data_IF_736128971019
#
_entry.id   IF_736128971019
#
_cell.length_a   1.000
_cell.length_b   1.000
_cell.length_c   1.000
_cell.angle_alpha   90.00
_cell.angle_beta   90.00
_cell.angle_gamma   90.00
#
_symmetry.space_group_name_H-M   'P 1'
#
loop_
_entity.id
_entity.type
_entity.pdbx_description
1 polymer ?
#
# COMPACT_ATOMS: atom_id res chain seq x y z
N UNK A 1 -26.37 -22.99 19.17
CA UNK A 1 -26.02 -23.55 17.46
C UNK A 1 -25.24 -22.13 17.16
N UNK A 2 -23.93 -22.32 17.21
CA UNK A 2 -23.32 -20.80 16.38
C UNK A 2 -23.64 -21.11 14.60
N UNK A 3 -23.78 -20.21 14.72
CA UNK A 3 -24.59 -19.31 12.83
C UNK A 3 -23.27 -19.32 12.52
N UNK A 4 -21.97 -20.25 12.45
CA UNK A 4 -21.31 -19.20 11.70
C UNK A 4 -21.45 -18.90 9.78
N UNK A 5 -21.71 -17.61 9.61
CA UNK A 5 -21.97 -16.93 9.02
C UNK A 5 -20.24 -17.82 7.75
N UNK A 6 -20.49 -18.24 6.80
CA UNK A 6 -19.27 -18.96 6.00
C UNK A 6 -19.42 -17.36 4.75
N UNK A 7 -18.58 -16.95 4.88
CA UNK A 7 -18.12 -15.65 3.91
C UNK A 7 -17.21 -15.91 2.90
N UNK A 8 -18.17 -16.30 1.65
CA UNK A 8 -17.72 -16.80 0.95
C UNK A 8 -17.19 -15.13 0.08
N UNK A 9 -15.87 -15.00 -0.22
CA UNK A 9 -14.99 -13.98 -0.80
C UNK A 9 -15.20 -14.34 -2.66
N UNK A 10 -15.69 -13.58 -2.92
CA UNK A 10 -15.35 -14.26 -4.54
C UNK A 10 -15.05 -12.56 -4.93
N UNK A 11 -13.75 -12.96 -5.80
CA UNK A 11 -13.39 -12.14 -6.82
C UNK A 11 -14.18 -12.12 -8.33
N UNK A 12 -14.58 -11.03 -8.56
CA UNK A 12 -15.33 -10.47 -10.05
C UNK A 12 -14.32 -9.97 -10.79
N UNK A 13 -14.18 -10.47 -11.94
CA UNK A 13 -13.32 -9.68 -13.04
C UNK A 13 -14.26 -9.53 -14.25
N UNK A 14 -13.93 -7.34 -14.63
CA UNK A 14 -14.27 -6.84 -15.36
C UNK A 14 -13.30 -6.70 -16.68
N UNK A 15 -13.69 -5.98 -17.32
CA UNK A 15 -12.73 -5.55 -18.42
C UNK A 15 -12.97 -3.97 -18.39
N UNK A 16 -12.20 -3.62 -19.33
CA UNK A 16 -11.78 -1.82 -18.70
C UNK A 16 -13.27 -0.93 -19.38
N UNK A 17 -14.09 -0.90 -19.91
CA UNK A 17 -15.11 -1.26 -20.20
C UNK A 17 -16.32 -1.38 -19.36
N UNK A 18 -16.18 -2.64 -18.30
CA UNK A 18 -17.22 -2.58 -16.73
C UNK A 18 -17.99 -3.54 -17.03
N UNK A 19 -17.63 -4.39 -18.40
CA UNK A 19 -18.58 -5.71 -18.45
C UNK A 19 -17.89 -6.84 -17.69
N UNK A 20 -18.76 -7.35 -16.89
CA UNK A 20 -18.24 -8.63 -16.07
C UNK A 20 -17.90 -9.39 -17.19
N UNK A 21 -16.73 -10.55 -16.43
CA UNK A 21 -15.85 -11.30 -17.54
C UNK A 21 -16.38 -12.70 -17.03
N UNK A 22 -15.81 -13.17 -15.45
CA UNK A 22 -15.79 -13.97 -14.67
C UNK A 22 -16.15 -13.59 -13.46
N UNK A 23 -15.92 -14.58 -12.36
CA UNK A 23 -15.62 -14.95 -10.76
C UNK A 23 -15.04 -16.26 -10.66
N UNK A 24 -14.48 -16.10 -9.59
CA UNK A 24 -13.77 -17.56 -8.85
C UNK A 24 -13.48 -16.55 -7.25
N UNK A 25 -13.79 -18.09 -6.52
CA UNK A 25 -13.53 -17.74 -5.24
C UNK A 25 -12.64 -17.40 -4.66
N UNK A 26 -12.47 -16.88 -3.81
CA UNK A 26 -10.88 -16.50 -3.12
C UNK A 26 -10.39 -18.55 -2.46
N UNK A 27 -8.52 -18.36 -1.93
CA UNK A 27 -8.68 -19.19 -1.55
C UNK A 27 -9.21 -19.42 0.09
N UNK A 28 -10.01 -20.41 0.54
CA UNK A 28 -10.68 -20.64 1.73
C UNK A 28 -9.62 -21.16 2.68
N UNK A 29 -8.73 -20.33 3.58
CA UNK A 29 -8.30 -20.22 4.56
C UNK A 29 -9.36 -20.14 5.74
N UNK A 30 -9.42 -21.55 6.50
CA UNK A 30 -10.94 -21.74 7.26
C UNK A 30 -11.21 -20.68 8.47
N UNK A 31 -10.47 -19.55 8.55
CA UNK A 31 -10.56 -19.13 9.69
C UNK A 31 -9.81 -17.26 10.06
N UNK A 32 -9.26 -16.82 8.92
CA UNK A 32 -8.81 -15.87 8.78
C UNK A 32 -8.10 -15.39 7.37
N UNK A 33 -8.61 -15.90 6.26
CA UNK A 33 -8.13 -15.13 5.06
C UNK A 33 -8.89 -13.60 4.51
N UNK A 34 -8.65 -13.04 5.14
CA UNK A 34 -8.98 -11.73 4.79
C UNK A 34 -8.02 -11.14 3.57
N UNK A 35 -7.98 -11.22 2.47
CA UNK A 35 -7.07 -10.85 1.11
C UNK A 35 -7.06 -9.46 1.70
N UNK A 36 -5.95 -9.29 1.84
CA UNK A 36 -5.62 -7.07 2.75
C UNK A 36 -5.42 -6.62 1.10
N UNK A 37 -4.43 -7.39 -0.01
CA UNK A 37 -4.12 -6.83 -0.74
C UNK A 37 -3.84 -7.46 -2.46
N UNK A 38 -3.95 -7.40 -3.44
CA UNK A 38 -3.33 -8.25 -4.44
C UNK A 38 -3.11 -7.11 -5.10
N UNK A 39 -2.26 -7.64 -5.81
CA UNK A 39 -1.34 -7.15 -7.47
C UNK A 39 -1.23 -8.11 -8.88
N UNK A 40 -1.25 -7.51 -9.98
CA UNK A 40 -0.92 -8.43 -11.26
C UNK A 40 0.38 -8.90 -11.43
N UNK A 41 1.38 -9.93 -11.26
CA UNK A 41 2.49 -10.28 -11.54
C UNK A 41 2.60 -10.33 -12.92
N UNK A 42 1.73 -11.05 -13.64
CA UNK A 42 2.39 -11.00 -14.92
C UNK A 42 0.38 -11.50 -15.58
N UNK A 43 0.79 -12.12 -16.81
CA UNK A 43 -0.80 -12.04 -17.40
C UNK A 43 -1.22 -13.65 -16.63
N UNK A 44 -0.46 -14.49 -16.11
CA UNK A 44 -0.85 -15.59 -15.50
C UNK A 44 -1.38 -15.84 -14.33
N UNK A 45 -0.83 -14.99 -13.26
CA UNK A 45 -0.53 -14.93 -11.86
C UNK A 45 -1.33 -13.41 -11.40
N UNK A 46 -1.73 -13.62 -10.90
CA UNK A 46 -1.82 -12.60 -9.22
C UNK A 46 -1.17 -13.00 -8.08
N UNK A 47 -0.86 -12.08 -7.50
CA UNK A 47 -0.15 -12.40 -5.95
C UNK A 47 -1.05 -11.75 -5.05
N UNK A 48 -1.54 -12.60 -3.90
CA UNK A 48 -2.56 -11.81 -3.24
C UNK A 48 -1.69 -12.01 -1.54
N UNK A 49 -1.89 -10.93 -1.05
CA UNK A 49 -1.09 -10.88 0.74
C UNK A 49 -2.55 -10.87 1.59
N UNK A 50 -1.95 -12.09 2.37
CA UNK A 50 -2.92 -12.55 3.39
C UNK A 50 -2.43 -12.24 4.72
N UNK A 51 -3.27 -12.17 5.79
CA UNK A 51 -3.21 -11.71 7.49
C UNK A 51 -1.96 -12.80 8.08
N UNK A 52 -1.66 -13.75 7.11
CA UNK A 52 -0.66 -14.86 8.08
C UNK A 52 0.15 -14.68 7.67
N UNK A 53 0.92 -13.15 7.15
CA UNK A 53 2.02 -12.73 6.39
C UNK A 53 2.80 -13.10 5.01
N UNK A 54 1.96 -14.15 4.39
CA UNK A 54 2.09 -14.66 3.00
C UNK A 54 1.74 -14.31 1.71
N UNK A 55 2.77 -14.23 0.47
CA UNK A 55 2.03 -13.65 -0.45
C UNK A 55 1.53 -15.17 -1.28
N UNK A 56 0.45 -15.50 -1.39
CA UNK A 56 -0.30 -16.27 -2.15
C UNK A 56 -0.71 -16.39 -3.58
N UNK A 57 -0.22 -17.21 -4.27
CA UNK A 57 0.03 -16.99 -6.00
C UNK A 57 -1.07 -17.63 -6.79
N UNK A 58 -1.92 -17.07 -7.31
CA UNK A 58 -3.21 -17.16 -7.80
C UNK A 58 -3.21 -17.13 -9.44
N UNK A 59 -4.04 -18.43 -9.88
CA UNK A 59 -3.96 -18.01 -11.26
C UNK A 59 -5.11 -16.79 -11.61
N UNK A 60 -4.81 -16.34 -12.24
CA UNK A 60 -6.09 -15.31 -13.10
C UNK A 60 -6.71 -16.02 -13.67
N UNK A 61 -6.81 -17.44 -14.21
CA UNK A 61 -7.61 -17.55 -15.35
C UNK A 61 -9.01 -18.27 -14.20
N UNK A 62 -8.38 -19.27 -13.40
CA UNK A 62 -9.16 -20.12 -12.45
C UNK A 62 -9.17 -19.81 -11.00
N UNK A 63 -8.49 -19.03 -10.86
CA UNK A 63 -8.35 -18.51 -9.42
C UNK A 63 -7.81 -20.03 -8.66
N UNK A 64 -7.30 -20.48 -9.13
CA UNK A 64 -6.60 -21.96 -8.24
C UNK A 64 -5.60 -21.14 -7.48
N UNK A 65 -5.03 -21.84 -6.26
CA UNK A 65 -3.82 -21.55 -5.53
C UNK A 65 -2.45 -22.20 -6.50
N UNK A 66 -1.63 -21.52 -6.74
CA UNK A 66 -0.70 -21.73 -7.43
C UNK A 66 0.72 -22.30 -6.53
N UNK A 67 1.03 -21.93 -5.17
CA UNK A 67 1.63 -21.43 -4.41
C UNK A 67 1.67 -20.66 -3.16
N UNK A 68 2.69 -20.67 -2.32
CA UNK A 68 3.02 -19.56 -1.82
C UNK A 68 4.67 -18.92 -1.56
N UNK A 69 4.47 -17.31 -1.74
CA UNK A 69 5.80 -16.61 -1.08
C UNK A 69 5.99 -16.68 -0.02
N UNK A 70 6.97 -17.52 0.75
CA UNK A 70 7.44 -17.25 2.30
C UNK A 70 8.43 -15.92 2.25
N UNK A 71 8.41 -15.00 3.07
CA UNK A 71 9.83 -14.15 3.14
C UNK A 71 9.76 -14.32 4.28
N UNK A 72 9.70 -14.97 5.37
CA UNK A 72 10.01 -14.82 6.90
C UNK A 72 9.41 -15.68 7.49
N UNK A 73 9.52 -15.75 9.27
CA UNK A 73 8.45 -16.51 10.11
C UNK A 73 7.38 -15.89 10.33
N UNK A 74 6.30 -16.25 10.22
CA UNK A 74 5.25 -16.19 10.76
C UNK A 74 5.24 -16.13 12.48
N UNK A 75 5.42 -15.28 13.35
CA UNK A 75 5.12 -14.84 14.53
C UNK A 75 4.35 -14.16 15.04
N UNK A 76 3.49 -14.59 16.00
CA UNK A 76 2.35 -13.44 16.74
C UNK A 76 2.78 -11.84 17.04
N UNK A 77 3.98 -11.94 17.19
CA UNK A 77 4.58 -10.03 17.56
C UNK A 77 5.03 -9.28 15.96
N UNK A 78 4.51 -10.45 14.86
CA UNK A 78 5.06 -9.53 13.95
C UNK A 78 3.39 -9.40 13.19
N UNK A 79 2.51 -9.12 13.92
CA UNK A 79 1.14 -8.81 13.41
C UNK A 79 0.99 -7.60 13.72
N UNK A 80 0.19 -6.20 12.87
CA UNK A 80 -0.17 -5.17 13.53
C UNK A 80 -1.43 -5.16 14.11
N UNK A 81 -1.66 -5.80 14.94
CA UNK A 81 -2.99 -5.94 16.28
C UNK A 81 -2.22 -5.74 17.47
N UNK A 82 -2.75 -4.83 18.08
CA UNK A 82 -2.93 -4.13 19.46
C UNK A 82 -4.00 -4.27 20.35
N UNK A 83 -3.94 -4.90 20.83
CA UNK A 83 -5.01 -5.03 22.18
C UNK A 83 -4.78 -3.70 23.18
N UNK A 84 -5.80 -2.77 23.51
CA UNK A 84 -5.53 -1.77 24.44
C UNK A 84 -7.21 -1.55 25.03
N UNK A 85 -7.65 -2.27 25.89
CA UNK A 85 -8.98 -1.73 26.91
C UNK A 85 -9.89 -3.01 26.46
N UNK A 86 -9.42 -4.33 25.77
CA UNK A 86 -10.33 -5.33 25.51
C UNK A 86 -10.46 -4.88 24.06
N UNK A 87 -10.45 -3.92 23.32
CA UNK A 87 -10.31 -3.57 21.95
C UNK A 87 -9.08 -4.09 20.79
N UNK A 88 -9.43 -4.09 19.86
CA UNK A 88 -8.54 -4.89 19.11
C UNK A 88 -8.11 -3.76 17.57
N UNK A 89 -7.36 -2.99 17.58
CA UNK A 89 -6.82 -2.08 16.86
C UNK A 89 -5.91 -3.15 15.68
N UNK A 90 -6.29 -2.57 14.53
CA UNK A 90 -5.68 -3.23 13.77
C UNK A 90 -5.33 -1.70 12.66
N UNK A 91 -4.27 -1.94 11.75
CA UNK A 91 -4.55 -1.07 10.54
C UNK A 91 -3.53 -1.67 9.04
N UNK A 92 -4.53 -0.96 8.21
CA UNK A 92 -3.93 -2.02 6.62
C UNK A 92 -2.98 -0.99 6.65
N UNK A 93 -1.89 -1.40 6.04
CA UNK A 93 -0.60 -1.07 5.65
C UNK A 93 -0.15 -1.64 4.53
N UNK A 94 0.35 -0.58 3.22
CA UNK A 94 1.46 -1.95 1.65
C UNK A 94 1.96 -2.51 1.55
N UNK A 95 2.79 -3.85 1.75
CA UNK A 95 3.15 -4.39 1.99
C UNK A 95 4.09 -4.69 0.57
N UNK A 96 3.76 -3.88 -0.62
CA UNK A 96 4.33 -3.95 -1.72
C UNK A 96 4.46 -2.88 -2.10
N UNK A 97 5.03 -2.93 -3.27
CA UNK A 97 4.94 -1.30 -4.27
C UNK A 97 5.83 -1.66 -5.56
N UNK A 98 5.04 -1.41 -6.68
CA UNK A 98 5.46 -1.91 -8.37
C UNK A 98 6.71 -1.05 -8.34
N UNK A 99 7.80 -2.05 -9.34
CA UNK A 99 8.94 -1.98 -9.48
C UNK A 99 8.92 -2.05 -11.18
N UNK A 100 9.97 -1.86 -12.17
CA UNK A 100 10.09 -1.77 -13.40
C UNK A 100 10.32 -3.06 -13.54
N UNK A 101 10.72 -4.31 -12.70
CA UNK A 101 10.75 -5.68 -13.38
C UNK A 101 10.22 -6.79 -11.92
N UNK A 102 8.93 -5.75 -11.57
CA UNK A 102 8.47 -6.92 -11.13
C UNK A 102 7.45 -5.61 -9.70
N UNK A 103 7.82 -6.35 -8.79
CA UNK A 103 7.47 -5.80 -7.33
C UNK A 103 8.25 -6.09 -5.97
N UNK A 104 8.25 -4.84 -5.28
CA UNK A 104 9.32 -4.62 -3.99
C UNK A 104 7.86 -5.14 -3.13
N UNK A 105 8.25 -6.37 -2.33
CA UNK A 105 7.34 -6.60 -1.55
C UNK A 105 8.80 -7.06 -0.07
N UNK A 106 7.58 -7.19 1.17
CA UNK A 106 7.94 -7.34 2.24
C UNK A 106 7.34 -7.75 3.25
N UNK A 107 7.26 -8.40 4.38
CA UNK A 107 6.51 -8.89 5.25
C UNK A 107 6.96 -8.51 6.46
N UNK A 108 5.78 -8.23 7.52
CA UNK A 108 5.92 -7.50 9.04
C UNK A 108 7.40 -8.82 9.49
N UNK A 109 7.33 -9.87 9.45
CA UNK A 109 7.99 -11.10 10.00
C UNK A 109 10.23 -10.81 9.27
N UNK A 110 9.61 -10.41 8.10
CA UNK A 110 10.89 -10.19 7.61
C UNK A 110 11.56 -8.95 7.56
N UNK A 111 13.08 -9.04 7.98
CA UNK A 111 14.09 -8.02 8.07
C UNK A 111 14.64 -7.93 6.51
N UNK A 112 14.32 -8.55 5.46
CA UNK A 112 14.98 -8.42 4.08
C UNK A 112 13.29 -8.01 3.23
N UNK A 113 13.87 -6.72 2.54
CA UNK A 113 13.01 -6.36 1.15
C UNK A 113 13.39 -7.40 0.15
N UNK A 114 12.34 -7.30 -0.56
CA UNK A 114 13.06 -8.28 -1.82
C UNK A 114 12.15 -7.60 -3.30
N UNK A 115 12.71 -7.84 -4.39
CA UNK A 115 12.22 -7.64 -5.59
C UNK A 115 11.92 -9.14 -6.30
N UNK A 116 10.66 -9.11 -6.37
CA UNK A 116 9.46 -10.14 -6.96
C UNK A 116 9.51 -9.78 -8.49
N UNK A 117 10.10 -10.40 -9.63
CA UNK A 117 10.23 -9.75 -10.69
C UNK A 117 9.14 -10.92 -11.28
N UNK A 118 8.77 -10.58 -12.33
CA UNK A 118 7.03 -11.19 -13.17
C UNK A 118 7.69 -12.29 -13.12
N UNK A 119 8.83 -13.43 -13.50
CA UNK A 119 9.15 -14.90 -13.55
C UNK A 119 9.62 -15.29 -12.61
N UNK A 120 8.95 -14.67 -11.25
CA UNK A 120 8.63 -15.50 -9.88
C UNK A 120 9.89 -15.52 -9.15
N UNK A 121 11.61 -15.01 -9.27
CA UNK A 121 12.06 -14.62 -8.92
C UNK A 121 12.71 -13.46 -7.68
N UNK A 122 13.11 -13.80 -6.41
CA UNK A 122 13.41 -13.12 -5.62
C UNK A 122 15.11 -12.98 -5.32
N UNK A 123 14.91 -11.55 -5.54
CA UNK A 123 16.24 -10.77 -5.38
C UNK A 123 16.03 -10.37 -4.21
N UNK A 124 16.93 -10.36 -3.00
CA UNK A 124 16.95 -9.35 -2.46
C UNK A 124 17.47 -7.95 -2.34
N UNK A 125 16.83 -7.25 -1.99
CA UNK A 125 17.53 -5.71 -2.26
C UNK A 125 17.75 -4.90 -0.90
N UNK A 126 17.39 -5.42 -0.19
CA UNK A 126 17.72 -4.03 1.41
C UNK A 126 17.47 -4.88 2.56
N UNK A 127 18.34 -4.94 3.60
CA UNK A 127 18.20 -5.72 5.44
C UNK A 127 17.85 -4.50 5.83
N UNK A 128 16.63 -4.48 7.07
CA UNK A 128 16.89 -3.49 7.87
C UNK A 128 17.71 -4.54 9.05
N UNK A 129 18.15 -3.23 9.67
CA UNK A 129 19.18 -3.09 11.00
C UNK A 129 18.40 -2.11 11.78
N UNK A 130 18.58 -2.62 13.24
CA UNK A 130 18.38 -3.82 14.15
C UNK A 130 16.81 -4.79 13.19
N UNK A 131 16.78 -5.88 13.36
CA UNK A 131 16.49 -7.16 13.03
C UNK A 131 15.09 -7.07 13.85
N UNK A 132 14.18 -7.15 13.59
CA UNK A 132 12.45 -6.77 14.33
C UNK A 132 12.33 -7.56 15.42
N UNK A 133 12.96 -9.01 15.57
CA UNK A 133 13.11 -9.64 16.31
C UNK A 133 13.59 -9.59 17.67
N UNK A 134 14.95 -8.48 17.24
CA UNK A 134 15.96 -8.03 18.74
C UNK A 134 15.29 -6.55 19.14
N UNK A 135 14.07 -6.13 18.79
CA UNK A 135 13.25 -4.60 19.47
C UNK A 135 12.28 -5.27 20.27
N UNK A 136 12.57 -4.40 21.58
CA UNK A 136 10.88 -4.54 22.74
C UNK A 136 10.22 -4.10 22.21
N UNK A 137 10.09 -3.02 21.54
CA UNK A 137 8.92 -2.40 20.78
C UNK A 137 9.42 -2.69 19.14
N UNK A 138 8.49 -3.89 18.59
CA UNK A 138 8.91 -3.91 17.01
C UNK A 138 8.37 -2.37 16.05
N UNK A 139 9.57 -2.42 15.15
CA UNK A 139 9.38 -1.07 14.18
C UNK A 139 9.24 -1.95 12.89
N UNK A 140 7.95 -1.82 12.19
CA UNK A 140 8.06 -2.08 10.84
C UNK A 140 8.58 -1.05 9.45
N UNK A 141 9.22 -2.21 9.01
CA UNK A 141 9.89 -1.30 7.50
C UNK A 141 8.72 -1.35 6.23
N UNK A 142 8.55 -0.66 5.29
CA UNK A 142 7.37 -0.94 4.64
C UNK A 142 7.31 -0.26 2.96
N UNK A 143 7.46 -0.51 2.13
CA UNK A 143 7.64 -0.21 0.92
C UNK A 143 6.25 0.70 0.38
N UNK A 144 6.55 2.17 -0.14
CA UNK A 144 5.66 3.40 -0.40
C UNK A 144 5.58 3.11 -1.69
N UNK A 145 6.67 3.81 -2.62
CA UNK A 145 7.15 3.77 -4.01
C UNK A 145 8.27 3.69 -4.13
N UNK A 146 8.24 3.18 -5.37
CA UNK A 146 9.64 3.20 -5.89
C UNK A 146 9.71 3.94 -7.65
N UNK A 147 10.40 4.92 -7.27
CA UNK A 147 10.87 6.10 -8.76
C UNK A 147 12.48 5.13 -9.20
N UNK A 148 12.46 5.67 -10.70
CA UNK A 148 13.57 5.49 -10.73
C UNK A 148 15.05 5.50 -10.23
N UNK A 149 14.61 7.09 -9.75
CA UNK A 149 15.56 7.73 -8.48
C UNK A 149 15.62 7.26 -7.44
N UNK A 150 14.46 7.34 -6.59
CA UNK A 150 13.71 7.35 -5.27
C UNK A 150 12.88 6.21 -4.97
N UNK A 151 13.69 5.86 -3.65
CA UNK A 151 13.03 4.45 -3.11
C UNK A 151 12.23 5.16 -1.87
N UNK A 152 10.85 5.39 -1.66
CA UNK A 152 9.82 5.90 -0.29
C UNK A 152 9.92 4.57 0.43
N UNK A 153 10.01 4.83 1.57
CA UNK A 153 9.57 4.26 2.68
C UNK A 153 8.83 4.15 4.06
N UNK A 154 7.88 3.68 4.73
CA UNK A 154 7.80 4.14 5.70
C UNK A 154 7.96 3.23 6.77
N UNK A 155 8.21 3.52 8.47
CA UNK A 155 7.96 2.92 8.98
C UNK A 155 6.79 3.07 9.86
N UNK A 156 6.52 2.05 10.57
CA UNK A 156 5.46 2.05 11.84
C UNK A 156 5.83 0.92 13.19
N UNK A 157 5.92 1.66 14.00
CA UNK A 157 5.68 1.30 15.36
C UNK A 157 4.75 0.65 15.57
N UNK A 158 4.76 -0.71 16.24
CA UNK A 158 3.81 -1.35 17.24
C UNK A 158 3.32 -1.15 18.58
N UNK A 159 3.54 0.37 18.86
CA UNK A 159 2.28 0.77 19.82
C UNK A 159 0.86 1.23 19.82
N UNK A 160 0.15 2.35 20.84
CA UNK A 160 -0.73 2.91 20.84
C UNK A 160 -0.58 4.24 19.54
N UNK A 161 -1.59 4.20 19.05
CA UNK A 161 -1.48 4.71 17.58
C UNK A 161 -0.72 4.75 16.36
N UNK A 162 0.28 3.14 16.50
CA UNK A 162 1.08 3.26 15.22
C UNK A 162 1.90 4.16 15.08
N UNK A 163 2.77 4.90 15.63
CA UNK A 163 3.36 6.04 15.23
C UNK A 163 4.33 5.88 13.75
N UNK A 164 3.88 6.70 12.81
CA UNK A 164 4.79 5.97 11.38
C UNK A 164 5.66 7.27 11.09
N UNK A 165 6.70 6.65 10.45
CA UNK A 165 7.80 8.01 9.86
C UNK A 165 8.21 7.53 8.45
N UNK A 166 8.45 8.81 7.79
CA UNK A 166 8.58 8.15 5.87
C UNK A 166 10.36 8.52 5.76
N UNK A 167 10.67 8.15 4.77
CA UNK A 167 11.94 7.80 4.63
C UNK A 167 12.06 7.88 2.92
N UNK A 168 12.90 8.52 2.67
CA UNK A 168 13.34 8.65 1.18
C UNK A 168 14.84 8.04 1.03
N UNK A 169 15.07 7.23 0.08
CA UNK A 169 16.49 7.04 -0.48
C UNK A 169 16.84 7.27 -1.47
N UNK A 170 17.82 7.96 -1.60
CA UNK A 170 18.22 8.14 -3.22
C UNK A 170 19.32 7.34 -3.68
N UNK A 171 18.95 6.34 -4.83
CA UNK A 171 19.70 5.48 -5.10
C UNK A 171 21.24 5.77 -5.90
N UNK A 172 20.94 7.19 -6.52
CA UNK A 172 22.14 7.46 -6.96
C UNK A 172 24.16 7.50 -6.23
N UNK A 173 22.92 7.91 -4.49
CA UNK A 173 23.80 8.06 -3.78
C UNK A 173 23.70 7.42 -2.65
N UNK A 174 22.90 6.18 -2.30
CA UNK A 174 22.50 5.45 -1.55
C UNK A 174 22.42 6.16 -0.10
N UNK A 175 21.57 7.78 0.36
CA UNK A 175 21.21 8.47 1.46
C UNK A 175 20.51 8.39 1.63
N UNK A 176 19.75 8.02 2.82
CA UNK A 176 18.78 7.71 3.30
C UNK A 176 18.08 9.67 4.13
N UNK A 177 16.99 9.38 3.74
CA UNK A 177 16.29 11.15 4.43
C UNK A 177 15.01 10.74 4.61
N UNK A 178 15.21 11.54 6.43
CA UNK A 178 14.19 11.35 6.52
C UNK A 178 13.35 12.47 6.28
N UNK A 179 11.94 12.10 6.03
CA UNK A 179 11.10 13.14 5.47
C UNK A 179 9.92 13.60 6.64
N UNK A 180 10.62 14.60 7.34
CA UNK A 180 9.92 15.27 8.52
C UNK A 180 8.38 16.06 8.01
N UNK A 181 8.01 17.02 6.69
CA UNK A 181 7.12 17.24 6.31
C UNK A 181 6.86 17.05 5.05
N UNK A 182 5.74 16.26 4.67
CA UNK A 182 5.58 15.89 3.35
C UNK A 182 5.75 17.11 2.29
N UNK A 183 5.73 16.23 1.03
CA UNK A 183 5.67 17.63 -0.54
C UNK A 183 4.76 18.74 0.00
N UNK A 184 5.18 19.76 0.20
CA UNK A 184 4.67 21.46 0.04
C UNK A 184 3.95 21.77 -1.39
N UNK A 185 2.37 21.47 -1.26
CA UNK A 185 1.61 21.66 -2.58
C UNK A 185 1.47 23.30 -2.85
N UNK A 186 2.07 24.37 -3.54
CA UNK A 186 2.50 25.56 -4.10
C UNK A 186 1.24 26.12 -4.50
N UNK A 187 0.18 25.37 -4.62
CA UNK A 187 -1.28 25.68 -5.15
C UNK A 187 -2.26 25.72 -3.63
N UNK A 188 -1.57 24.84 -2.68
CA UNK A 188 -2.96 24.52 -1.54
C UNK A 188 -1.52 24.99 0.02
N UNK A 189 -1.81 26.05 0.42
CA UNK A 189 -1.26 26.53 1.81
C UNK A 189 -1.65 25.29 3.22
N UNK A 190 -0.38 24.10 3.25
CA UNK A 190 -0.40 23.04 4.24
C UNK A 190 -1.42 21.59 3.99
N UNK A 191 -1.71 21.49 3.11
CA UNK A 191 -1.63 20.22 2.11
C UNK A 191 -0.47 19.85 2.61
N UNK A 192 -0.64 18.30 3.28
CA UNK A 192 -0.13 16.97 3.40
C UNK A 192 -0.26 16.65 2.41
N UNK A 193 0.87 16.44 1.92
CA UNK A 193 0.97 14.59 0.47
C UNK A 193 1.62 13.95 1.43
N UNK A 194 0.56 12.84 1.92
CA UNK A 194 1.19 11.89 2.68
C UNK A 194 1.12 10.92 1.66
N UNK A 195 2.69 10.34 1.79
CA UNK A 195 3.22 8.82 0.57
C UNK A 195 2.58 8.06 1.45
N UNK A 196 2.36 7.57 2.85
CA UNK A 196 1.64 6.54 3.05
C UNK A 196 0.05 6.43 3.10
N UNK A 197 -0.61 7.13 2.36
CA UNK A 197 -1.77 7.11 1.63
C UNK A 197 -1.60 6.62 0.40
N UNK A 198 -0.64 6.57 -0.21
CA UNK A 198 -0.61 5.94 -1.46
C UNK A 198 -0.43 4.54 -1.33
N UNK A 199 -1.51 3.82 -0.29
CA UNK A 199 -1.66 1.91 -0.62
C UNK A 199 -1.72 1.68 -1.93
N UNK A 200 -1.71 0.26 -1.95
CA UNK A 200 -1.55 -0.04 -3.60
C UNK A 200 -2.94 0.50 -3.93
N UNK A 201 -3.01 1.38 -5.10
CA UNK A 201 -3.52 2.33 -5.24
C UNK A 201 -4.51 1.32 -5.98
N UNK A 202 -5.90 1.65 -6.61
CA UNK A 202 -6.70 0.66 -7.66
C UNK A 202 -5.92 0.80 -9.28
N UNK A 203 -4.96 1.82 -9.32
CA UNK A 203 -4.48 2.51 -10.50
C UNK A 203 -2.76 1.94 -10.15
N UNK A 204 -3.11 0.87 -10.31
CA UNK A 204 -1.96 -0.30 -10.13
C UNK A 204 -0.47 -0.29 -11.86
N UNK A 205 -1.23 0.57 -12.45
CA UNK A 205 -1.01 0.70 -14.33
C UNK A 205 0.08 2.14 -14.13
N UNK A 206 -0.28 3.13 -13.26
CA UNK A 206 0.78 4.18 -13.17
C UNK A 206 2.00 4.00 -13.72
N UNK A 207 2.90 4.68 -14.38
CA UNK A 207 4.14 5.02 -14.37
C UNK A 207 5.43 5.25 -13.08
N UNK A 208 6.43 4.16 -13.00
CA UNK A 208 6.62 4.10 -11.58
C UNK A 208 7.07 5.83 -10.99
N UNK A 209 7.26 6.33 -11.77
CA UNK A 209 7.38 8.29 -11.17
C UNK A 209 6.33 8.82 -11.50
N UNK A 210 4.96 8.13 -11.35
CA UNK A 210 3.75 9.01 -10.92
C UNK A 210 2.85 8.56 -9.55
N UNK A 211 2.29 9.48 -8.85
CA UNK A 211 1.61 8.92 -7.86
C UNK A 211 0.33 9.99 -8.05
N UNK A 212 -1.18 9.20 -7.59
CA UNK A 212 -2.35 9.86 -7.22
C UNK A 212 -2.44 9.95 -6.28
N UNK A 213 -2.74 11.38 -5.72
CA UNK A 213 -3.80 11.20 -4.07
C UNK A 213 -5.20 11.96 -4.57
N UNK A 214 -5.96 11.30 -4.10
CA UNK A 214 -7.34 11.79 -4.06
C UNK A 214 -7.36 12.93 -2.76
N UNK A 215 -7.94 13.94 -3.42
CA UNK A 215 -8.70 15.01 -2.32
C UNK A 215 -9.89 15.90 -2.09
N UNK A 216 -10.08 15.29 -1.20
CA UNK A 216 -11.54 15.49 -0.19
C UNK A 216 -12.44 16.92 -0.63
N UNK A 217 -13.42 16.80 -1.15
CA UNK A 217 -14.05 17.64 -1.30
C UNK A 217 -14.16 18.75 -1.10
N UNK A 218 -15.43 18.48 0.55
CA UNK A 218 -15.18 19.02 1.67
C UNK A 218 -14.11 20.13 2.44
N UNK A 219 -12.58 19.16 2.29
CA UNK A 219 -11.74 20.01 2.77
C UNK A 219 -10.90 20.92 1.74
N UNK A 220 -11.48 20.76 0.50
CA UNK A 220 -11.15 21.72 -0.35
C UNK A 220 -12.16 23.05 -0.83
N UNK A 221 -12.92 22.98 -0.58
CA UNK A 221 -14.30 24.00 -0.12
C UNK A 221 -13.44 24.53 0.97
N UNK A 222 -13.38 24.06 2.21
CA UNK A 222 -13.49 24.57 3.30
C UNK A 222 -11.77 25.30 3.12
N UNK A 223 -10.77 25.09 2.70
CA UNK A 223 -9.68 25.72 2.13
C UNK A 223 -9.98 26.53 1.11
N UNK A 224 -11.05 27.14 0.12
CA UNK A 224 -11.10 27.59 -0.59
C UNK A 224 -11.94 29.16 0.47
N UNK A 225 -12.71 28.58 1.13
CA UNK A 225 -13.36 29.49 1.93
C UNK A 225 -12.68 30.48 2.85
N UNK A 226 -11.16 29.56 3.42
CA UNK A 226 -10.46 30.33 4.20
C UNK A 226 -8.92 30.87 3.36
N UNK A 227 -8.88 30.87 1.92
CA UNK A 227 -8.35 31.60 1.29
C UNK A 227 -6.67 30.88 1.10
N UNK A 228 -6.73 29.46 1.57
CA UNK A 228 -5.40 28.47 1.33
C UNK A 228 -5.27 28.21 0.14
N UNK A 229 -5.88 28.31 -1.02
CA UNK A 229 -5.84 27.62 -2.16
C UNK A 229 -5.32 28.88 -3.01
N UNK A 230 -4.63 28.68 -4.29
CA UNK A 230 -3.81 29.05 -5.25
C UNK A 230 -3.77 28.79 -6.57
N UNK A 231 -3.54 29.29 -7.60
CA UNK A 231 -3.16 28.55 -8.98
C UNK A 231 -4.44 27.87 -9.50
N UNK A 232 -4.52 26.94 -10.19
CA UNK A 232 -5.48 26.28 -10.51
C UNK A 232 -6.01 25.26 -9.66
N UNK A 233 -5.92 24.97 -8.50
CA UNK A 233 -6.53 24.21 -7.64
C UNK A 233 -7.33 25.51 -6.84
N UNK A 234 -7.25 26.66 -6.92
CA UNK A 234 -8.42 27.51 -6.32
C UNK A 234 -9.66 27.57 -7.52
N UNK A 235 -9.34 27.74 -8.79
CA UNK A 235 -10.13 27.68 -10.14
C UNK A 235 -10.95 26.69 -10.01
N UNK A 236 -10.53 25.24 -9.26
CA UNK A 236 -10.92 24.18 -9.36
C UNK A 236 -12.13 24.35 -8.67
N UNK A 237 -11.47 24.43 -6.96
CA UNK A 237 -12.26 24.65 -6.04
C UNK A 237 -13.74 25.11 -6.28
N UNK A 238 -13.32 26.57 -6.55
CA UNK A 238 -14.24 27.54 -6.79
C UNK A 238 -15.70 27.24 -7.79
N UNK A 239 -16.01 26.05 -8.53
CA UNK A 239 -16.29 25.57 -9.44
C UNK A 239 -17.10 24.02 -8.57
N UNK A 240 -16.80 23.53 -7.25
CA UNK A 240 -16.76 21.92 -6.39
C UNK A 240 -18.38 22.35 -5.99
N UNK A 241 -18.76 21.18 -6.14
CA UNK A 241 -20.24 21.29 -5.31
C UNK A 241 -20.16 19.97 -4.21
N UNK A 242 -20.69 19.92 -3.39
CA UNK A 242 -20.57 18.75 -2.55
C UNK A 242 -20.57 17.24 -2.75
N UNK A 243 -21.53 17.23 -3.99
CA UNK A 243 -21.54 15.90 -4.41
C UNK A 243 -20.63 15.40 -5.42
N UNK A 244 -19.95 16.05 -5.99
CA UNK A 244 -18.82 16.14 -6.79
C UNK A 244 -17.67 14.79 -6.34
N UNK A 245 -17.29 14.11 -7.28
CA UNK A 245 -16.02 13.35 -7.13
C UNK A 245 -15.02 14.15 -6.84
N UNK A 246 -14.02 13.40 -6.23
CA UNK A 246 -12.66 13.98 -5.60
C UNK A 246 -11.83 14.35 -6.36
N UNK A 247 -11.28 15.34 -6.10
CA UNK A 247 -10.04 15.69 -7.22
C UNK A 247 -9.03 14.94 -6.92
N UNK A 248 -8.57 14.64 -8.20
CA UNK A 248 -7.64 13.72 -7.79
C UNK A 248 -5.83 14.55 -8.82
N UNK A 249 -4.90 14.65 -7.70
CA UNK A 249 -3.77 15.00 -7.63
C UNK A 249 -2.94 14.31 -8.09
N UNK A 250 -2.43 14.63 -9.28
CA UNK A 250 -1.33 14.04 -9.96
C UNK A 250 0.37 14.30 -10.06
N UNK A 251 0.63 13.56 -8.82
CA UNK A 251 2.16 13.95 -8.55
C UNK A 251 2.90 13.29 -9.62
N UNK A 252 4.05 13.66 -10.59
CA UNK A 252 4.95 13.41 -11.00
C UNK A 252 6.69 13.81 -10.32
N UNK A 253 7.09 12.42 -10.20
CA UNK A 253 8.98 12.84 -9.82
C UNK A 253 9.61 12.67 -10.77
N UNK A 254 10.47 14.16 -10.84
CA UNK A 254 11.44 14.09 -11.30
C UNK A 254 12.64 13.28 -11.26
N UNK A 255 13.24 13.13 -12.41
CA UNK A 255 14.27 11.68 -12.59
C UNK A 255 15.95 12.30 -12.18
#
# INVERSE_FOLDING_TARGET
PDTQLDMVIANYVYDKEGNFKRSFQGIEDKLYSRIEQFFILNEDELIQYNYNNHYTRVSRLTGEHLGDIKLGVADSTTTLHFRKNNMIFNTIVSHFTKDKEGYIITSFSADTTYLLTSNLQLKPIGVRIPPVSSQDVPVFLLPVKNTPRYYFMSTIKKEDSFPTKAYMMDKKTNQIYYLKDYFKNKDYIGLKVHLDMFGPSVLADLPNNVCVQSLNITKLCEAYEEGKLSGKLKDIAANLKEDDNPVLMIIKFRE
#
